data_IF_082368673135
#
_entry.id   IF_082368673135
#
_cell.length_a   1.000
_cell.length_b   1.000
_cell.length_c   1.000
_cell.angle_alpha   90.00
_cell.angle_beta   90.00
_cell.angle_gamma   90.00
#
_symmetry.space_group_name_H-M   'P 1'
#
loop_
_entity.id
_entity.type
_entity.pdbx_description
1 polymer ?
#
# COMPACT_ATOMS: atom_id res chain seq x y z
N UNK A 1 -49.09 -30.50 -31.30
CA UNK A 1 -48.96 -30.50 -29.66
C UNK A 1 -48.58 -29.18 -29.16
N UNK A 2 -48.99 -28.81 -28.73
CA UNK A 2 -48.53 -27.11 -27.81
C UNK A 2 -48.78 -27.00 -26.15
N UNK A 3 -47.21 -26.59 -26.45
CA UNK A 3 -46.70 -26.78 -24.82
C UNK A 3 -47.27 -25.58 -24.08
N UNK A 4 -47.81 -25.50 -23.27
CA UNK A 4 -48.25 -24.30 -22.36
C UNK A 4 -47.00 -23.94 -21.46
N UNK A 5 -47.03 -23.11 -21.48
CA UNK A 5 -46.00 -21.88 -20.63
C UNK A 5 -46.52 -21.63 -19.36
N UNK A 6 -45.55 -22.74 -18.25
CA UNK A 6 -46.05 -22.07 -16.73
C UNK A 6 -45.81 -20.78 -16.56
N UNK A 7 -47.04 -19.98 -16.27
CA UNK A 7 -46.57 -18.75 -15.43
C UNK A 7 -46.21 -19.05 -13.81
N UNK A 8 -45.46 -18.15 -13.48
CA UNK A 8 -45.67 -18.00 -12.03
C UNK A 8 -46.49 -17.79 -11.47
N UNK A 9 -46.83 -18.51 -10.28
CA UNK A 9 -48.11 -18.66 -9.68
C UNK A 9 -48.06 -17.46 -8.33
N UNK A 10 -49.10 -17.21 -8.34
CA UNK A 10 -49.64 -15.99 -7.76
C UNK A 10 -48.62 -16.09 -6.13
N UNK A 11 -48.33 -16.44 -5.70
CA UNK A 11 -47.68 -16.41 -4.61
C UNK A 11 -46.45 -15.62 -4.48
N UNK A 12 -45.71 -15.90 -5.87
CA UNK A 12 -44.82 -15.20 -5.77
C UNK A 12 -44.55 -13.72 -5.95
N UNK A 13 -46.02 -12.66 -6.61
CA UNK A 13 -46.12 -11.50 -7.20
C UNK A 13 -46.56 -11.07 -5.41
N UNK A 14 -47.36 -11.94 -4.06
CA UNK A 14 -47.67 -11.09 -3.40
C UNK A 14 -46.28 -11.42 -2.22
N UNK A 15 -45.40 -11.94 -2.15
CA UNK A 15 -44.18 -11.73 -1.52
C UNK A 15 -43.54 -10.96 -1.84
N UNK A 16 -43.54 -9.94 -3.46
CA UNK A 16 -42.68 -8.96 -4.01
C UNK A 16 -43.39 -7.86 -3.34
N UNK A 17 -44.86 -8.20 -3.83
CA UNK A 17 -45.48 -6.60 -2.67
C UNK A 17 -45.86 -6.64 -1.45
N UNK A 18 -45.19 -7.64 -0.55
CA UNK A 18 -44.97 -7.48 0.73
C UNK A 18 -43.44 -6.81 1.25
N UNK A 19 -42.58 -7.89 0.18
CA UNK A 19 -41.68 -7.22 0.36
C UNK A 19 -41.26 -5.32 0.21
N UNK A 20 -42.13 -5.22 -1.07
CA UNK A 20 -42.07 -3.50 -1.12
C UNK A 20 -43.06 -2.81 -0.67
N UNK A 21 -43.99 -3.24 0.15
CA UNK A 21 -44.70 -2.54 1.18
C UNK A 21 -43.48 -2.41 2.53
N UNK A 22 -43.10 -3.79 2.87
CA UNK A 22 -42.27 -3.34 3.92
C UNK A 22 -40.93 -2.36 3.82
N UNK A 23 -40.10 -2.34 2.05
CA UNK A 23 -39.11 -1.09 2.79
C UNK A 23 -39.91 0.31 2.65
N UNK A 24 -40.79 0.33 1.73
CA UNK A 24 -41.43 1.96 1.93
C UNK A 24 -42.08 2.05 3.37
N UNK A 25 -42.91 1.21 3.95
CA UNK A 25 -43.01 1.77 5.10
C UNK A 25 -41.68 1.65 6.80
N UNK A 26 -40.90 1.02 6.09
CA UNK A 26 -39.16 1.17 6.68
C UNK A 26 -38.95 2.69 6.49
N UNK A 27 -38.50 3.29 4.86
CA UNK A 27 -38.64 4.26 4.39
C UNK A 27 -39.34 5.72 4.77
N UNK A 28 -40.62 5.51 5.17
CA UNK A 28 -41.34 6.37 5.75
C UNK A 28 -40.99 6.65 6.94
N UNK A 29 -40.71 6.15 8.26
CA UNK A 29 -40.48 5.70 9.64
C UNK A 29 -39.19 6.39 9.55
N UNK A 30 -38.09 6.27 8.22
CA UNK A 30 -36.55 7.15 8.69
C UNK A 30 -36.67 8.34 8.70
N UNK A 31 -37.52 8.82 8.40
CA UNK A 31 -37.93 10.81 7.96
C UNK A 31 -36.84 11.15 6.44
N UNK A 32 -36.57 9.93 5.25
CA UNK A 32 -35.92 10.33 4.03
C UNK A 32 -36.68 10.76 3.36
N UNK A 33 -38.40 10.89 3.52
CA UNK A 33 -39.42 10.90 2.63
C UNK A 33 -39.62 11.29 1.41
N UNK A 34 -38.64 12.54 0.76
CA UNK A 34 -39.07 13.48 -0.16
C UNK A 34 -38.20 12.61 -1.37
N UNK A 35 -37.01 12.78 -0.73
CA UNK A 35 -35.73 11.96 -1.87
C UNK A 35 -36.15 10.83 -2.28
N UNK A 36 -36.54 9.88 -1.69
CA UNK A 36 -36.67 8.40 -2.21
C UNK A 36 -37.99 8.23 -2.93
N UNK A 37 -39.42 9.02 -2.37
CA UNK A 37 -40.73 9.29 -3.21
C UNK A 37 -40.55 9.71 -4.89
N UNK A 38 -39.58 10.81 -5.15
CA UNK A 38 -38.73 11.07 -6.65
C UNK A 38 -38.25 9.82 -7.57
N UNK A 39 -37.63 9.61 -6.76
CA UNK A 39 -36.86 8.41 -7.17
C UNK A 39 -37.35 7.02 -7.78
N UNK A 40 -38.37 6.90 -6.46
CA UNK A 40 -39.03 5.49 -7.15
C UNK A 40 -40.48 5.67 -7.88
N UNK A 41 -40.78 7.08 -8.38
CA UNK A 41 -41.49 7.90 -9.22
C UNK A 41 -40.67 7.81 -10.53
N UNK A 42 -39.52 8.27 -10.17
CA UNK A 42 -38.95 8.47 -11.56
C UNK A 42 -38.61 6.66 -12.21
N UNK A 43 -38.34 6.20 -11.50
CA UNK A 43 -38.14 4.43 -11.82
C UNK A 43 -39.39 3.43 -12.36
N UNK A 44 -40.41 4.48 -12.18
CA UNK A 44 -41.87 3.22 -12.21
C UNK A 44 -42.02 4.50 -13.83
N UNK A 45 -41.67 5.58 -13.63
CA UNK A 45 -41.72 6.06 -15.61
C UNK A 45 -40.96 5.41 -16.40
N UNK A 46 -39.62 5.11 -15.76
CA UNK A 46 -38.64 4.35 -17.25
C UNK A 46 -39.53 2.98 -17.21
N UNK A 47 -39.79 2.47 -16.41
CA UNK A 47 -40.47 0.86 -16.85
C UNK A 47 -41.98 0.75 -17.31
N UNK A 48 -42.21 1.86 -17.26
CA UNK A 48 -44.85 2.18 -17.84
C UNK A 48 -44.42 2.86 -19.26
N UNK A 49 -42.58 3.45 -19.50
CA UNK A 49 -43.06 3.68 -20.98
C UNK A 49 -43.75 5.16 -21.15
N UNK A 50 -44.40 5.51 -19.94
CA UNK A 50 -44.98 6.88 -20.59
C UNK A 50 -44.14 8.28 -20.65
N UNK A 51 -45.17 9.11 -21.28
CA UNK A 51 -43.96 10.03 -21.77
C UNK A 51 -45.25 11.73 -21.17
N UNK A 52 -43.77 13.08 -20.53
CA UNK A 52 -44.21 13.65 -19.32
C UNK A 52 -44.20 13.89 -17.84
N UNK A 53 -43.05 12.97 -17.72
CA UNK A 53 -42.92 13.35 -16.24
C UNK A 53 -42.10 13.99 -16.36
N UNK A 54 -41.69 15.29 -14.61
CA UNK A 54 -41.17 16.41 -14.77
C UNK A 54 -39.71 16.18 -14.01
N UNK A 55 -38.51 16.60 -14.49
CA UNK A 55 -37.76 16.61 -13.62
C UNK A 55 -37.86 17.19 -12.59
N UNK A 56 -37.03 16.87 -11.39
CA UNK A 56 -37.07 17.29 -10.22
C UNK A 56 -35.93 18.48 -10.29
N UNK A 57 -36.56 19.75 -9.64
CA UNK A 57 -35.58 20.92 -9.82
C UNK A 57 -34.24 20.23 -8.96
N UNK A 58 -33.06 21.01 -9.04
CA UNK A 58 -31.76 20.79 -9.05
C UNK A 58 -31.68 21.76 -7.08
N UNK A 59 -31.94 21.18 -6.60
CA UNK A 59 -31.64 22.07 -5.39
C UNK A 59 -30.20 21.96 -4.70
N UNK A 60 -29.47 23.29 -5.15
CA UNK A 60 -28.53 23.16 -4.81
C UNK A 60 -28.17 23.28 -2.82
N UNK A 61 -27.85 21.84 -2.45
CA UNK A 61 -27.15 21.73 -1.56
C UNK A 61 -26.08 21.31 -1.66
N UNK A 62 -25.12 22.15 -1.01
CA UNK A 62 -23.82 21.47 -0.69
C UNK A 62 -23.40 20.43 0.02
N UNK A 63 -23.40 19.33 -0.34
CA UNK A 63 -23.00 18.07 0.05
C UNK A 63 -21.63 18.34 0.18
N UNK A 64 -20.81 18.15 1.37
CA UNK A 64 -19.24 18.52 1.15
C UNK A 64 -18.62 17.35 0.22
N UNK A 65 -17.73 17.87 -0.91
CA UNK A 65 -16.91 17.27 -1.15
C UNK A 65 -16.18 15.92 -0.43
N UNK A 66 -16.49 14.41 -0.54
CA UNK A 66 -15.25 14.24 0.13
C UNK A 66 -13.89 14.77 -0.01
N UNK A 67 -12.97 15.11 1.07
CA UNK A 67 -12.01 15.68 0.95
C UNK A 67 -10.97 15.13 0.31
N UNK A 68 -10.41 16.28 -1.26
CA UNK A 68 -9.31 16.12 -2.03
C UNK A 68 -8.22 15.26 -1.24
N UNK A 69 -7.46 14.27 -1.63
CA UNK A 69 -6.29 14.13 -1.08
C UNK A 69 -5.42 14.43 -0.15
N UNK A 70 -5.26 15.85 -0.81
CA UNK A 70 -4.84 16.94 -0.25
C UNK A 70 -5.08 17.54 1.35
N UNK A 71 -6.52 17.54 1.50
CA UNK A 71 -7.06 17.88 2.96
C UNK A 71 -7.16 16.86 3.64
N UNK A 72 -6.70 15.20 3.20
CA UNK A 72 -6.95 14.44 4.21
C UNK A 72 -5.10 14.43 4.50
N UNK A 73 -4.65 15.04 3.78
CA UNK A 73 -2.69 15.11 4.51
C UNK A 73 -2.71 16.48 5.86
N UNK A 74 -3.95 16.83 6.27
CA UNK A 74 -3.86 18.18 7.57
C UNK A 74 -4.75 17.47 8.51
N UNK A 75 -5.38 16.18 8.45
CA UNK A 75 -6.30 15.87 9.46
C UNK A 75 -5.22 15.12 10.62
N UNK A 76 -4.67 15.22 11.64
CA UNK A 76 -4.26 14.62 12.70
C UNK A 76 -3.27 13.88 12.40
N UNK A 77 -2.47 13.52 11.81
CA UNK A 77 -1.86 12.26 10.95
C UNK A 77 -0.73 11.73 11.89
N UNK A 78 -0.17 13.10 13.09
CA UNK A 78 0.98 12.67 13.28
C UNK A 78 1.00 11.50 14.38
N UNK A 79 1.95 10.21 13.85
CA UNK A 79 2.37 9.07 14.02
C UNK A 79 3.15 9.28 15.51
N UNK A 80 3.99 10.31 16.31
CA UNK A 80 4.32 10.69 17.55
C UNK A 80 3.28 11.03 18.41
N UNK A 81 2.10 11.33 18.11
CA UNK A 81 1.37 11.91 19.05
C UNK A 81 0.41 10.62 19.81
N UNK A 82 0.57 10.77 20.97
CA UNK A 82 -0.44 9.14 21.41
C UNK A 82 -1.71 9.34 20.99
N UNK A 83 -1.91 8.12 21.41
CA UNK A 83 -3.43 8.20 20.82
C UNK A 83 -4.66 8.64 21.94
N UNK A 84 -5.46 9.84 21.83
CA UNK A 84 -6.37 10.18 22.90
C UNK A 84 -6.66 9.18 23.50
N UNK A 85 -6.92 9.83 24.94
CA UNK A 85 -7.63 9.23 26.02
C UNK A 85 -8.82 8.87 25.93
N UNK A 86 -9.48 7.56 26.04
CA UNK A 86 -10.64 7.14 25.78
C UNK A 86 -11.37 7.74 26.90
N UNK A 87 -12.75 7.91 26.44
CA UNK A 87 -13.72 8.41 27.57
C UNK A 87 -14.10 7.11 28.18
N UNK A 88 -15.08 7.73 29.15
CA UNK A 88 -15.49 6.66 30.52
C UNK A 88 -16.46 5.91 29.43
N UNK A 89 -17.38 6.17 28.65
CA UNK A 89 -18.41 5.55 27.56
C UNK A 89 -17.29 4.66 26.63
N UNK A 90 -16.12 5.01 26.15
CA UNK A 90 -15.37 4.05 25.53
C UNK A 90 -14.27 3.06 26.52
N UNK A 91 -13.79 3.87 27.77
CA UNK A 91 -13.41 2.68 28.50
C UNK A 91 -14.14 1.43 29.05
N UNK A 92 -15.63 2.25 29.36
CA UNK A 92 -16.86 0.55 29.61
C UNK A 92 -17.09 -0.53 28.66
N UNK A 93 -17.09 0.27 27.35
CA UNK A 93 -17.42 -0.72 26.39
C UNK A 93 -15.95 -1.65 25.55
N UNK A 94 -14.87 -1.03 26.09
CA UNK A 94 -13.38 -1.32 26.02
C UNK A 94 -13.57 -2.75 26.87
N UNK A 95 -13.94 -2.39 28.10
CA UNK A 95 -13.87 -3.47 29.06
C UNK A 95 -14.96 -4.79 29.09
N UNK A 96 -15.80 -4.16 28.49
CA UNK A 96 -17.31 -5.41 27.93
C UNK A 96 -16.87 -5.91 26.60
N UNK A 97 -15.81 -5.45 26.06
CA UNK A 97 -15.01 -5.91 24.47
C UNK A 97 -14.23 -6.65 24.88
N UNK A 98 -12.70 -6.33 25.89
CA UNK A 98 -12.15 -7.31 26.45
C UNK A 98 -12.68 -8.40 27.26
N UNK A 99 -13.70 -8.66 27.73
CA UNK A 99 -14.32 -9.82 28.61
C UNK A 99 -14.79 -10.93 27.42
N UNK A 100 -15.48 -9.83 26.34
CA UNK A 100 -15.89 -11.24 25.48
C UNK A 100 -14.87 -11.77 24.44
N UNK A 101 -13.69 -11.01 24.42
CA UNK A 101 -12.42 -11.60 23.56
C UNK A 101 -11.65 -12.56 24.64
N UNK A 102 -11.44 -12.62 25.83
CA UNK A 102 -11.12 -13.29 27.26
C UNK A 102 -12.28 -15.04 26.77
N UNK A 103 -12.74 -14.36 26.58
CA UNK A 103 -14.78 -15.72 26.48
C UNK A 103 -13.94 -16.57 25.38
N UNK A 104 -13.68 -15.67 24.03
CA UNK A 104 -13.61 -16.27 23.27
C UNK A 104 -12.06 -17.35 22.93
N UNK A 105 -11.04 -16.57 23.49
CA UNK A 105 -9.86 -16.76 23.49
C UNK A 105 -9.27 -18.08 24.31
N UNK A 106 -10.46 -18.09 25.53
CA UNK A 106 -10.29 -19.21 26.52
C UNK A 106 -11.28 -20.53 26.09
N UNK A 107 -12.16 -20.08 25.18
CA UNK A 107 -13.08 -20.99 24.89
C UNK A 107 -12.81 -22.69 23.73
N UNK A 108 -12.38 -23.38 24.90
CA UNK A 108 -11.88 -24.71 23.92
C UNK A 108 -12.96 -25.66 23.08
N UNK A 109 -13.51 -25.10 22.21
CA UNK A 109 -14.57 -25.03 20.88
C UNK A 109 -13.85 -26.03 20.13
N UNK A 110 -12.79 -26.97 20.32
CA UNK A 110 -11.67 -28.06 19.53
C UNK A 110 -11.93 -29.60 20.17
N UNK A 111 -12.97 -29.57 21.10
CA UNK A 111 -12.92 -30.67 21.65
C UNK A 111 -14.51 -31.83 21.48
N UNK A 112 -15.50 -31.04 20.89
CA UNK A 112 -16.78 -31.54 21.04
C UNK A 112 -17.23 -31.54 19.47
N UNK A 113 -16.96 -31.86 18.55
CA UNK A 113 -17.40 -32.31 17.18
C UNK A 113 -19.02 -33.07 17.47
N UNK A 114 -19.55 -33.86 18.69
CA UNK A 114 -20.05 -34.36 18.74
C UNK A 114 -21.74 -33.31 19.76
N UNK A 115 -21.60 -32.48 20.18
CA UNK A 115 -22.32 -31.50 20.94
C UNK A 115 -23.04 -30.04 20.62
N UNK A 116 -22.33 -29.70 19.87
CA UNK A 116 -22.40 -28.08 18.97
C UNK A 116 -22.05 -27.46 20.12
N UNK A 117 -21.15 -26.14 20.25
CA UNK A 117 -20.66 -24.81 21.16
C UNK A 117 -20.70 -24.11 20.49
N UNK A 118 -21.69 -23.17 20.64
CA UNK A 118 -22.17 -21.97 20.80
C UNK A 118 -20.60 -21.22 20.83
N UNK A 119 -20.01 -20.58 20.01
CA UNK A 119 -18.56 -20.28 20.01
C UNK A 119 -19.03 -18.79 20.49
N UNK A 120 -18.38 -18.19 21.19
CA UNK A 120 -18.59 -16.76 21.18
C UNK A 120 -18.39 -15.77 19.95
N UNK A 121 -18.34 -14.70 20.38
CA UNK A 121 -18.10 -13.66 19.28
C UNK A 121 -16.63 -13.59 18.51
N UNK A 122 -16.49 -13.84 17.66
CA UNK A 122 -15.28 -13.82 17.16
C UNK A 122 -14.47 -11.91 17.66
N UNK A 123 -12.84 -12.49 17.52
CA UNK A 123 -12.86 -11.49 18.08
C UNK A 123 -12.33 -10.49 16.83
N UNK A 124 -12.35 -10.99 15.72
CA UNK A 124 -12.44 -9.59 14.64
C UNK A 124 -13.67 -9.15 13.98
N UNK A 125 -15.64 -9.43 14.96
CA UNK A 125 -16.58 -9.27 14.72
C UNK A 125 -16.50 -8.61 16.03
N UNK A 126 -16.08 -8.77 16.84
CA UNK A 126 -16.06 -7.63 17.91
C UNK A 126 -15.40 -6.79 17.68
N UNK A 127 -14.19 -6.40 17.63
CA UNK A 127 -13.24 -5.28 16.76
C UNK A 127 -13.96 -4.54 15.71
N UNK A 128 -14.48 -5.28 14.76
CA UNK A 128 -15.17 -4.53 13.78
C UNK A 128 -16.39 -3.15 14.15
N UNK A 129 -17.08 -3.72 15.33
CA UNK A 129 -18.07 -2.54 15.47
C UNK A 129 -17.62 -1.46 16.32
N UNK A 130 -16.45 -1.59 16.42
CA UNK A 130 -15.58 -0.21 17.52
C UNK A 130 -15.26 0.79 16.77
N UNK A 131 -15.18 1.82 17.85
CA UNK A 131 -14.52 2.57 17.66
C UNK A 131 -13.17 2.96 18.15
N UNK A 132 -12.04 3.58 17.29
CA UNK A 132 -10.89 4.05 18.08
C UNK A 132 -10.27 3.51 19.33
N UNK A 133 -11.33 4.58 20.07
CA UNK A 133 -10.86 5.28 21.86
C UNK A 133 -11.42 3.85 22.00
N UNK A 134 -12.87 2.83 21.75
CA UNK A 134 -12.98 1.72 22.54
C UNK A 134 -11.92 0.95 22.30
N UNK A 135 -11.43 0.51 20.97
CA UNK A 135 -10.13 -0.59 20.82
C UNK A 135 -9.02 0.10 21.41
N UNK A 136 -8.78 1.30 21.83
CA UNK A 136 -7.51 1.70 22.47
C UNK A 136 -8.03 1.46 24.09
N UNK A 137 -9.41 1.26 24.70
CA UNK A 137 -9.17 0.91 25.68
C UNK A 137 -9.63 -0.75 25.75
N UNK A 138 -9.98 -1.27 24.83
CA UNK A 138 -10.10 -2.66 24.74
C UNK A 138 -8.60 -3.38 24.61
N UNK A 139 -7.59 -2.92 24.55
CA UNK A 139 -5.82 -3.04 24.14
C UNK A 139 -5.27 -2.79 25.69
N UNK A 140 -5.88 -1.91 26.48
CA UNK A 140 -5.40 -1.81 27.63
C UNK A 140 -5.98 -2.09 28.87
N UNK A 141 -6.81 -2.93 28.56
CA UNK A 141 -7.27 -4.16 29.49
C UNK A 141 -6.69 -5.67 29.47
N UNK A 142 -6.13 -5.84 28.25
CA UNK A 142 -5.29 -7.26 27.81
C UNK A 142 -4.02 -7.09 28.26
N UNK A 143 -3.67 -7.98 28.91
CA UNK A 143 -2.21 -8.89 28.98
C UNK A 143 -1.46 -8.89 28.00
N UNK A 144 -0.43 -8.86 27.81
CA UNK A 144 0.38 -9.08 26.63
C UNK A 144 0.36 -10.83 25.86
N UNK A 145 0.08 -11.64 26.63
CA UNK A 145 -0.37 -12.81 26.52
C UNK A 145 -1.92 -13.29 25.89
N UNK A 146 -2.18 -12.44 26.24
CA UNK A 146 -3.65 -12.08 25.71
C UNK A 146 -3.70 -11.49 24.20
N UNK A 147 -2.89 -10.60 23.86
CA UNK A 147 -2.49 -9.57 23.00
C UNK A 147 -1.92 -10.65 21.91
N UNK A 148 -0.80 -11.53 22.38
CA UNK A 148 -0.33 -12.04 21.69
C UNK A 148 -1.28 -13.36 21.23
N UNK A 149 -2.38 -14.01 21.84
CA UNK A 149 -2.99 -14.98 21.47
C UNK A 149 -3.92 -13.89 20.41
N UNK A 150 -4.44 -12.94 20.78
CA UNK A 150 -5.54 -12.25 19.80
C UNK A 150 -5.13 -12.05 18.09
N UNK A 151 -3.78 -11.46 18.20
CA UNK A 151 -3.52 -10.98 17.23
C UNK A 151 -3.03 -12.28 16.23
N UNK A 152 -3.31 -13.13 16.47
CA UNK A 152 -3.10 -15.02 15.78
C UNK A 152 -4.81 -15.24 15.10
N UNK A 153 -5.73 -14.22 16.04
CA UNK A 153 -6.76 -14.55 15.38
C UNK A 153 -7.43 -14.47 14.05
N UNK A 154 -7.79 -15.23 12.86
CA UNK A 154 -7.79 -14.81 11.51
C UNK A 154 -8.88 -13.13 11.43
N UNK A 155 -8.49 -12.62 10.37
CA UNK A 155 -8.61 -11.34 10.40
C UNK A 155 -8.46 -10.38 11.68
N UNK A 156 -8.31 -10.39 12.46
CA UNK A 156 -7.42 -9.81 13.68
C UNK A 156 -7.24 -8.34 13.37
N UNK A 157 -5.89 -8.51 13.05
CA UNK A 157 -4.71 -8.20 12.65
C UNK A 157 -5.06 -6.67 11.07
N UNK A 158 -6.15 -7.68 9.87
CA UNK A 158 -6.86 -7.23 9.30
C UNK A 158 -7.98 -5.88 9.81
N UNK A 159 -8.34 -5.79 10.86
CA UNK A 159 -9.38 -5.11 10.98
C UNK A 159 -8.40 -3.71 11.94
N UNK A 160 -7.36 -4.01 12.72
CA UNK A 160 -6.29 -3.25 13.47
C UNK A 160 -6.02 -2.47 12.47
N UNK A 161 -5.36 -2.54 11.65
CA UNK A 161 -4.81 -1.93 10.46
C UNK A 161 -5.46 -0.92 9.64
N UNK A 162 -6.57 -0.68 9.65
CA UNK A 162 -7.77 -0.13 8.99
C UNK A 162 -8.59 0.83 10.69
N UNK A 163 -8.45 0.58 11.37
CA UNK A 163 -9.44 1.17 12.63
C UNK A 163 -8.46 1.58 13.95
N UNK A 164 -7.58 1.05 14.38
CA UNK A 164 -6.75 1.08 15.82
C UNK A 164 -5.61 2.67 14.97
N UNK A 165 -5.13 3.10 15.84
CA UNK A 165 -4.40 4.32 15.69
C UNK A 165 -3.18 3.74 15.22
N UNK A 166 -2.27 4.68 14.52
CA UNK A 166 -1.22 4.14 14.64
C UNK A 166 -0.26 3.91 15.11
N UNK A 167 0.01 4.41 16.46
CA UNK A 167 0.55 4.56 18.08
C UNK A 167 0.32 3.43 18.79
N UNK A 168 -1.32 2.67 18.45
CA UNK A 168 -1.34 1.70 19.13
C UNK A 168 -1.13 0.35 18.16
N UNK A 169 -1.12 0.48 16.92
CA UNK A 169 -0.60 -0.57 15.89
C UNK A 169 1.32 -0.75 15.97
N UNK A 170 1.96 0.73 16.13
CA UNK A 170 3.22 0.23 16.88
C UNK A 170 3.81 -0.43 18.35
N UNK A 171 2.82 0.17 19.48
CA UNK A 171 2.85 -0.88 20.40
C UNK A 171 2.35 -1.98 20.56
N UNK A 172 1.85 -2.64 19.42
CA UNK A 172 0.76 -4.29 19.49
C UNK A 172 2.14 -4.72 18.65
N UNK A 173 2.97 -4.23 17.86
CA UNK A 173 4.16 -4.82 17.04
C UNK A 173 5.16 -5.10 18.29
N UNK A 174 5.50 -4.05 19.11
CA UNK A 174 6.60 -4.18 20.29
C UNK A 174 6.19 -5.48 21.39
N UNK A 175 4.97 -5.60 21.31
CA UNK A 175 4.49 -6.87 21.99
C UNK A 175 4.33 -8.27 21.83
N UNK A 176 3.83 -8.06 20.25
CA UNK A 176 4.03 -9.31 19.60
C UNK A 176 4.80 -8.93 17.84
N UNK A 177 6.19 -8.95 17.43
CA UNK A 177 6.79 -8.66 16.51
C UNK A 177 6.22 -9.76 15.22
N UNK A 178 6.11 -9.15 14.07
CA UNK A 178 5.78 -9.77 12.87
C UNK A 178 4.65 -9.58 12.74
N UNK A 179 3.81 -9.58 13.79
CA UNK A 179 2.23 -9.47 13.48
C UNK A 179 1.53 -8.47 12.74
N UNK A 180 2.21 -6.80 12.78
CA UNK A 180 1.88 -5.91 12.39
C UNK A 180 2.14 -5.67 11.36
N UNK A 181 3.79 -5.40 11.22
CA UNK A 181 4.65 -4.98 10.42
C UNK A 181 5.68 -6.13 9.62
N UNK A 182 6.24 -5.64 8.47
CA UNK A 182 6.80 -6.83 8.31
C UNK A 182 7.73 -7.44 8.54
N UNK A 183 8.47 -8.57 8.61
CA UNK A 183 9.80 -9.12 8.98
C UNK A 183 11.11 -8.49 8.72
N UNK A 184 12.05 -8.06 9.10
CA UNK A 184 13.11 -7.56 8.94
C UNK A 184 14.55 -8.62 9.51
N UNK A 185 14.06 -9.15 10.41
CA UNK A 185 15.16 -9.86 11.01
C UNK A 185 15.94 -11.38 10.08
N UNK A 186 15.47 -11.29 8.93
CA UNK A 186 15.91 -12.70 7.78
C UNK A 186 16.93 -11.91 6.92
N UNK A 187 16.97 -10.60 6.83
CA UNK A 187 17.34 -9.94 5.62
C UNK A 187 19.19 -10.17 5.74
N UNK A 188 19.43 -10.39 4.35
CA UNK A 188 20.94 -11.04 4.30
C UNK A 188 21.10 -10.77 2.69
N UNK A 189 22.19 -10.07 3.05
CA UNK A 189 23.20 -9.22 1.34
C UNK A 189 24.24 -10.40 1.12
N UNK A 190 23.84 -11.01 0.01
CA UNK A 190 25.03 -12.13 -0.26
C UNK A 190 25.30 -12.94 0.82
N UNK A 191 23.88 -13.59 1.43
CA UNK A 191 23.90 -13.95 2.62
C UNK A 191 25.20 -13.99 3.99
N UNK A 192 25.12 -12.12 3.66
CA UNK A 192 25.43 -12.05 4.76
C UNK A 192 24.87 -11.26 5.60
N UNK A 193 24.64 -10.62 6.84
CA UNK A 193 24.01 -9.62 7.87
C UNK A 193 24.33 -8.32 7.54
N UNK A 194 23.63 -7.47 7.41
CA UNK A 194 23.97 -5.71 7.54
C UNK A 194 24.99 -5.70 8.30
N UNK A 195 26.18 -4.76 7.88
CA UNK A 195 26.66 -4.27 9.51
C UNK A 195 26.05 -3.89 10.01
N UNK A 196 24.87 -3.25 10.21
CA UNK A 196 24.08 -2.00 10.72
C UNK A 196 22.37 -2.90 10.61
N UNK A 197 21.98 -3.75 11.16
CA UNK A 197 20.75 -4.43 11.10
C UNK A 197 19.44 -3.46 11.34
N UNK A 198 18.33 -3.24 11.11
CA UNK A 198 17.23 -3.21 11.83
C UNK A 198 17.17 -3.63 13.12
N UNK A 199 16.56 -2.97 14.08
CA UNK A 199 16.27 -3.28 15.75
C UNK A 199 15.13 -2.83 16.03
N UNK A 200 14.56 -2.22 15.37
CA UNK A 200 13.05 -1.47 15.60
C UNK A 200 12.39 -0.81 14.55
N UNK A 201 11.34 -0.01 14.55
CA UNK A 201 10.49 -0.03 13.95
C UNK A 201 10.23 2.02 14.40
N UNK A 202 10.47 2.89 13.20
CA UNK A 202 11.06 4.37 13.81
C UNK A 202 9.99 5.12 13.04
N UNK A 203 9.55 6.75 13.41
CA UNK A 203 8.95 7.56 12.52
C UNK A 203 10.21 8.55 11.75
N UNK A 204 9.47 8.85 10.47
CA UNK A 204 9.91 10.10 10.32
C UNK A 204 9.58 11.77 10.44
N UNK A 205 10.19 12.32 11.10
CA UNK A 205 9.63 13.28 11.88
C UNK A 205 9.28 14.14 10.33
N UNK A 206 8.04 14.72 10.35
CA UNK A 206 7.33 15.52 9.39
C UNK A 206 7.57 15.34 8.04
N UNK A 207 7.59 13.35 7.88
CA UNK A 207 7.32 13.44 6.61
C UNK A 207 6.10 13.58 5.88
N UNK A 208 6.46 13.83 4.97
CA UNK A 208 5.23 14.11 3.92
C UNK A 208 5.43 13.38 2.82
N UNK A 209 3.65 12.61 2.27
CA UNK A 209 3.98 11.68 1.15
C UNK A 209 4.74 11.94 0.16
N UNK A 210 4.01 12.84 -0.42
CA UNK A 210 4.94 13.39 -1.92
C UNK A 210 5.69 14.60 -1.93
N UNK A 211 6.45 15.41 -0.54
CA UNK A 211 7.04 16.46 -0.64
C UNK A 211 5.71 17.70 -1.08
N UNK A 212 6.86 18.66 -0.95
CA UNK A 212 5.86 20.00 -1.09
C UNK A 212 5.41 20.17 -2.37
N UNK A 213 5.90 19.69 -3.31
CA UNK A 213 5.95 19.46 -4.96
C UNK A 213 3.99 18.80 -5.40
N UNK A 214 3.77 17.77 -4.20
CA UNK A 214 2.66 16.94 -4.14
C UNK A 214 3.03 15.71 -5.38
N UNK A 215 4.18 15.74 -5.82
CA UNK A 215 4.50 14.51 -6.83
C UNK A 215 5.91 14.02 -6.68
N UNK A 216 5.88 12.22 -6.94
CA UNK A 216 6.81 11.41 -6.51
C UNK A 216 7.55 11.89 -7.80
N UNK A 217 9.51 12.10 -7.15
CA UNK A 217 10.40 12.62 -8.09
C UNK A 217 11.33 11.64 -7.93
N UNK A 218 12.40 11.19 -9.44
CA UNK A 218 13.40 10.51 -8.93
C UNK A 218 14.53 10.86 -7.92
N UNK A 219 14.71 12.00 -7.08
CA UNK A 219 15.51 13.08 -6.61
C UNK A 219 14.77 12.28 -4.90
N UNK A 220 13.81 11.67 -4.69
CA UNK A 220 13.05 10.76 -3.66
C UNK A 220 13.76 9.31 -3.31
N UNK A 221 14.04 8.82 -4.44
CA UNK A 221 14.68 7.81 -4.20
C UNK A 221 16.15 7.75 -3.58
N UNK A 222 16.28 6.80 -2.24
CA UNK A 222 17.39 6.66 -1.69
C UNK A 222 17.46 5.38 -0.68
N UNK A 223 17.89 4.89 -1.25
CA UNK A 223 18.24 3.06 -1.26
C UNK A 223 19.10 3.65 0.39
N UNK A 224 18.82 2.90 1.17
CA UNK A 224 19.83 1.74 2.56
C UNK A 224 20.06 0.32 2.57
N UNK A 225 20.47 -0.16 3.66
CA UNK A 225 21.37 -1.02 3.75
C UNK A 225 20.51 -2.52 3.21
N UNK A 226 19.90 -1.89 2.16
CA UNK A 226 19.37 -3.79 1.77
C UNK A 226 19.56 -4.12 0.00
N UNK A 227 19.80 -4.94 0.08
CA UNK A 227 19.91 -5.00 -1.42
C UNK A 227 18.70 -5.52 -2.63
N UNK A 228 17.97 -4.57 -2.26
CA UNK A 228 16.54 -4.51 -3.29
C UNK A 228 16.99 -3.14 -3.98
N UNK A 229 17.73 -2.90 -4.76
CA UNK A 229 18.24 -1.80 -5.73
C UNK A 229 17.26 -2.04 -6.96
N UNK A 230 16.83 -2.92 -7.05
CA UNK A 230 16.05 -3.10 -8.47
C UNK A 230 14.48 -2.48 -8.31
N UNK A 231 13.79 -2.57 -7.17
CA UNK A 231 13.13 -2.47 -6.69
C UNK A 231 12.78 -0.61 -6.59
N UNK A 232 13.92 -0.39 -6.30
CA UNK A 232 13.99 1.59 -5.85
C UNK A 232 14.26 2.24 -7.32
N UNK A 233 15.10 1.19 -8.24
CA UNK A 233 15.74 2.01 -9.13
C UNK A 233 14.07 2.07 -10.60
N UNK A 234 13.18 0.75 -9.64
CA UNK A 234 11.71 1.00 -10.89
C UNK A 234 10.57 1.81 -10.38
N UNK A 235 11.23 2.05 -9.04
CA UNK A 235 10.55 3.05 -8.58
C UNK A 235 10.85 4.38 -9.12
N UNK A 236 11.90 4.69 -9.09
CA UNK A 236 12.67 5.92 -9.91
C UNK A 236 12.59 5.59 -11.79
N UNK A 237 12.58 5.38 -12.19
CA UNK A 237 12.20 4.72 -13.34
C UNK A 237 10.95 5.68 -13.86
N UNK A 238 10.07 4.90 -13.05
CA UNK A 238 8.51 5.49 -13.00
C UNK A 238 8.12 6.94 -12.97
N UNK A 239 9.00 7.03 -11.86
CA UNK A 239 8.86 8.78 -11.22
C UNK A 239 9.11 10.02 -12.36
N UNK A 240 9.83 9.33 -13.35
CA UNK A 240 10.24 10.42 -14.48
C UNK A 240 9.28 10.72 -15.38
N UNK A 241 8.18 10.53 -15.63
CA UNK A 241 7.42 9.91 -16.38
C UNK A 241 6.12 10.92 -15.66
N UNK A 242 5.02 11.85 -16.27
CA UNK A 242 3.69 12.24 -15.83
C UNK A 242 3.20 10.92 -15.48
N UNK A 243 2.98 10.04 -16.12
CA UNK A 243 2.23 8.59 -16.27
C UNK A 243 2.26 7.57 -15.05
N UNK A 244 3.89 7.50 -14.51
CA UNK A 244 4.53 6.70 -13.66
C UNK A 244 4.41 7.61 -12.27
N UNK A 245 4.31 9.07 -12.21
CA UNK A 245 3.92 9.85 -11.15
C UNK A 245 2.45 9.41 -10.52
N UNK A 246 1.51 9.21 -11.87
CA UNK A 246 0.25 9.76 -11.36
C UNK A 246 -0.15 7.93 -10.88
N UNK A 247 0.32 6.94 -11.53
CA UNK A 247 0.34 5.45 -11.37
C UNK A 247 0.75 5.47 -9.31
N UNK A 248 2.02 6.02 -9.00
CA UNK A 248 2.67 5.87 -8.15
C UNK A 248 1.64 6.30 -6.73
N UNK A 249 0.94 7.91 -7.61
CA UNK A 249 0.39 7.94 -6.57
C UNK A 249 -1.13 7.36 -6.40
N UNK A 250 -1.90 6.82 -7.60
CA UNK A 250 -2.55 5.96 -7.24
C UNK A 250 -2.62 5.00 -6.67
N UNK A 251 -1.68 4.29 -6.10
CA UNK A 251 -1.08 3.00 -5.79
C UNK A 251 -0.97 3.65 -4.23
N UNK A 252 -1.06 4.66 -3.82
CA UNK A 252 -0.48 4.95 -2.43
C UNK A 252 -2.00 5.81 -1.83
N UNK A 253 -2.55 5.42 -0.88
CA UNK A 253 -3.67 6.01 0.02
C UNK A 253 -3.07 6.11 1.35
N UNK A 254 -3.29 7.34 2.06
CA UNK A 254 -2.94 7.52 3.31
C UNK A 254 -4.40 7.71 3.92
N UNK A 255 -4.45 6.89 4.94
CA UNK A 255 -5.31 6.32 5.92
C UNK A 255 -5.72 7.34 6.95
N UNK A 256 -7.15 7.89 7.61
CA UNK A 256 -7.10 8.69 8.86
C UNK A 256 -6.48 8.30 9.78
N UNK A 257 -6.58 6.56 9.94
CA UNK A 257 -5.21 6.49 11.53
C UNK A 257 -3.78 6.72 11.45
N UNK A 258 -3.72 7.27 10.09
CA UNK A 258 -1.90 7.43 9.90
C UNK A 258 -1.33 6.33 9.28
N UNK A 259 -2.33 5.29 9.14
CA UNK A 259 -1.44 4.11 8.16
C UNK A 259 -1.50 4.45 6.99
N UNK A 260 -0.41 3.64 5.69
CA UNK A 260 -0.82 3.73 4.57
C UNK A 260 -1.80 2.19 3.71
N UNK A 261 -2.48 2.54 2.94
CA UNK A 261 -2.47 1.75 2.26
C UNK A 261 -2.56 1.28 0.75
N UNK A 262 -1.82 0.47 0.33
CA UNK A 262 -0.96 0.15 -0.79
C UNK A 262 -1.64 -0.75 -1.83
N UNK A 263 -2.35 -0.09 -2.94
CA UNK A 263 -3.02 -1.37 -3.94
C UNK A 263 -2.12 -1.34 -5.35
N UNK A 264 -1.86 -3.03 -5.10
CA UNK A 264 -0.63 -3.14 -6.33
C UNK A 264 -1.61 -3.43 -7.56
N UNK A 265 -1.26 -3.15 -8.82
CA UNK A 265 -1.83 -3.69 -10.23
C UNK A 265 -2.09 -5.25 -10.32
N UNK A 266 -1.75 -5.68 -9.66
CA UNK A 266 -2.83 -6.84 -9.56
C UNK A 266 -4.26 -7.21 -8.40
N UNK A 267 -4.57 -5.84 -7.65
CA UNK A 267 -5.48 -5.82 -6.87
C UNK A 267 -5.20 -6.00 -5.62
N UNK A 268 -4.24 -6.39 -5.31
CA UNK A 268 -3.54 -6.71 -3.87
C UNK A 268 -3.56 -5.40 -2.87
N UNK A 269 -3.98 -5.57 -1.99
CA UNK A 269 -4.19 -4.18 -0.91
C UNK A 269 -3.30 -4.79 0.27
N UNK A 270 -2.31 -4.17 0.44
CA UNK A 270 -1.34 -3.93 1.35
C UNK A 270 -1.40 -3.02 2.30
N UNK A 271 -1.59 -3.20 3.53
CA UNK A 271 -1.86 -1.74 4.92
C UNK A 271 -0.64 -2.05 5.86
N UNK A 272 0.11 -1.29 5.56
CA UNK A 272 1.15 -0.47 6.47
C UNK A 272 1.22 0.44 7.20
N UNK A 273 1.71 0.46 8.31
CA UNK A 273 1.95 1.72 9.72
C UNK A 273 2.67 2.72 9.23
N UNK A 274 2.81 3.95 9.58
CA UNK A 274 4.24 4.95 9.36
C UNK A 274 5.05 4.86 10.09
N UNK A 275 6.11 3.63 10.62
CA UNK A 275 7.04 3.16 11.36
C UNK A 275 7.79 2.52 10.14
N UNK A 276 9.17 3.04 10.25
CA UNK A 276 10.29 2.33 9.41
C UNK A 276 11.30 1.53 9.99
N UNK A 277 12.07 0.73 9.62
CA UNK A 277 12.94 0.07 10.18
C UNK A 277 13.90 0.86 10.58
N UNK A 278 14.14 0.77 11.82
CA UNK A 278 15.33 1.83 12.35
C UNK A 278 16.71 0.86 13.10
N UNK A 279 17.94 1.38 12.70
CA UNK A 279 18.90 0.43 13.31
C UNK A 279 18.56 1.13 15.03
N UNK A 280 20.03 0.04 15.87
CA UNK A 280 20.07 0.78 17.39
C UNK A 280 20.32 2.06 17.62
N UNK A 281 20.31 3.08 16.81
CA UNK A 281 20.64 4.47 17.01
C UNK A 281 19.56 5.05 16.38
N UNK A 282 18.35 5.00 15.72
CA UNK A 282 17.35 5.53 15.37
C UNK A 282 17.30 5.74 14.43
N UNK A 283 18.22 5.67 13.29
CA UNK A 283 18.90 6.08 12.10
C UNK A 283 17.46 4.27 11.14
N UNK A 284 17.16 5.42 9.68
CA UNK A 284 16.62 4.39 8.76
C UNK A 284 17.62 3.47 8.10
N UNK A 285 16.91 1.85 8.20
CA UNK A 285 17.86 0.84 7.69
C UNK A 285 18.12 0.77 6.38
N UNK A 286 16.66 0.93 6.05
CA UNK A 286 16.46 0.76 4.45
C UNK A 286 16.24 2.10 3.48
N UNK A 287 15.19 1.99 2.43
CA UNK A 287 14.94 3.28 2.26
C UNK A 287 14.78 4.77 3.11
N UNK A 288 15.46 5.53 2.71
CA UNK A 288 15.78 6.70 4.00
C UNK A 288 15.27 7.80 2.84
N UNK A 289 14.25 9.10 3.27
CA UNK A 289 13.44 9.90 2.97
C UNK A 289 14.22 11.07 2.27
N UNK A 290 14.52 11.45 0.95
CA UNK A 290 15.04 12.72 0.80
C UNK A 290 14.14 13.58 0.77
N UNK A 291 14.63 15.37 0.58
CA UNK A 291 14.28 16.39 0.55
C UNK A 291 13.97 16.77 1.77
N UNK A 292 13.58 18.03 2.01
CA UNK A 292 13.66 18.79 2.92
C UNK A 292 11.56 19.85 2.99
N UNK A 293 10.96 19.54 3.37
CA UNK A 293 10.43 18.51 4.32
C UNK A 293 10.59 16.88 4.00
N UNK A 294 11.00 15.80 4.97
CA UNK A 294 11.40 14.99 3.95
C UNK A 294 10.67 13.37 3.12
N UNK A 295 10.55 13.44 2.31
CA UNK A 295 9.63 12.75 1.64
C UNK A 295 9.07 11.13 1.74
N UNK A 296 8.28 10.19 1.79
CA UNK A 296 8.04 9.13 2.57
C UNK A 296 7.56 8.12 1.50
N UNK A 297 7.01 8.56 0.13
CA UNK A 297 6.55 7.52 -0.40
C UNK A 297 7.24 5.76 -1.01
N UNK A 298 8.87 6.38 -1.27
CA UNK A 298 9.44 5.29 -1.46
C UNK A 298 9.30 4.13 0.02
N UNK A 299 9.84 4.77 0.87
CA UNK A 299 9.20 3.99 2.21
C UNK A 299 8.41 3.08 2.49
N UNK A 300 7.10 3.91 2.26
CA UNK A 300 6.06 3.19 2.22
C UNK A 300 5.69 1.88 1.02
N UNK A 301 6.03 2.24 -0.52
CA UNK A 301 6.05 1.27 -1.23
C UNK A 301 6.89 0.10 -0.74
N UNK A 302 8.10 0.19 -0.43
CA UNK A 302 9.54 -0.34 -0.16
C UNK A 302 8.61 -1.68 1.27
N UNK A 303 8.17 -0.84 1.82
CA UNK A 303 7.75 -1.46 3.58
C UNK A 303 6.61 -2.52 2.87
N UNK A 304 5.65 -1.79 2.14
CA UNK A 304 4.21 -2.71 1.26
C UNK A 304 4.54 -3.96 0.73
N UNK A 305 5.94 -3.66 -0.30
CA UNK A 305 6.12 -4.88 -1.13
C UNK A 305 6.94 -5.84 0.02
N UNK A 306 7.49 -5.85 1.06
CA UNK A 306 8.16 -6.57 1.80
C UNK A 306 6.85 -7.03 2.80
N UNK A 307 5.87 -6.24 2.95
CA UNK A 307 4.91 -7.07 3.52
C UNK A 307 3.94 -7.91 2.71
N UNK A 308 3.71 -7.58 1.31
CA UNK A 308 3.16 -8.44 0.26
C UNK A 308 4.05 -9.68 0.19
N UNK A 309 5.39 -9.71 0.36
CA UNK A 309 6.20 -10.75 0.05
C UNK A 309 6.53 -11.53 1.17
N UNK A 310 6.10 -11.15 2.39
CA UNK A 310 6.41 -11.27 4.11
C UNK A 310 7.43 -11.21 4.65
N UNK A 311 8.31 -10.38 3.93
CA UNK A 311 9.37 -9.63 4.74
C UNK A 311 10.44 -8.71 4.32
N UNK A 312 11.26 -8.06 4.53
CA UNK A 312 12.16 -7.04 3.91
C UNK A 312 13.26 -8.41 2.98
N UNK A 313 13.82 -9.52 3.74
CA UNK A 313 14.78 -10.52 3.20
C UNK A 313 14.40 -10.67 2.15
N UNK A 314 13.14 -10.83 1.85
CA UNK A 314 12.53 -10.94 0.18
C UNK A 314 13.00 -10.49 -0.95
N UNK A 315 13.01 -9.18 -0.15
CA UNK A 315 13.39 -7.55 -1.57
C UNK A 315 14.67 -7.97 -1.56
N UNK A 316 15.92 -8.81 -1.41
CA UNK A 316 16.79 -8.81 -1.44
C UNK A 316 17.08 -9.83 -2.52
N UNK A 317 17.44 -9.07 -3.83
CA UNK A 317 17.93 -9.70 -5.15
C UNK A 317 16.34 -9.21 -6.12
N UNK A 318 16.81 -8.86 -7.32
CA UNK A 318 15.90 -8.95 -8.28
C UNK A 318 16.02 -8.21 -9.42
N UNK A 319 15.27 -7.92 -10.61
CA UNK A 319 15.34 -7.67 -11.56
C UNK A 319 14.65 -6.23 -11.95
N UNK A 320 15.26 -5.37 -12.53
CA UNK A 320 14.49 -3.79 -12.88
C UNK A 320 13.42 -4.03 -13.36
N UNK A 321 13.05 -5.37 -14.47
CA UNK A 321 12.30 -5.29 -15.27
C UNK A 321 10.82 -5.80 -14.73
N UNK A 322 11.15 -6.65 -13.36
CA UNK A 322 10.08 -7.11 -12.85
C UNK A 322 9.73 -6.30 -11.99
N UNK A 323 10.70 -5.10 -11.11
CA UNK A 323 9.89 -4.43 -10.50
C UNK A 323 9.22 -2.85 -10.99
N UNK A 324 9.34 -3.05 -12.15
CA UNK A 324 8.37 -1.77 -13.25
C UNK A 324 6.85 -3.06 -13.52
N UNK A 325 7.33 -4.00 -14.20
CA UNK A 325 6.15 -4.56 -14.01
C UNK A 325 5.09 -5.04 -12.54
N UNK A 326 5.87 -5.07 -11.64
CA UNK A 326 5.11 -4.94 -10.28
C UNK A 326 4.36 -3.78 -10.20
N UNK A 327 4.68 -2.35 -10.11
CA UNK A 327 4.26 -1.41 -10.57
C UNK A 327 2.98 -0.65 -11.59
N UNK A 328 3.74 -1.29 -12.70
CA UNK A 328 2.76 -1.09 -13.97
C UNK A 328 1.43 -2.15 -13.99
N UNK A 329 1.81 -2.97 -13.37
CA UNK A 329 1.10 -3.96 -14.24
C UNK A 329 1.43 -5.10 -15.76
N UNK A 330 2.38 -4.10 -16.45
CA UNK A 330 2.63 -4.47 -17.21
C UNK A 330 3.89 -5.34 -17.78
N UNK A 331 3.77 -5.97 -18.50
CA UNK A 331 4.81 -6.47 -18.83
C UNK A 331 6.02 -5.40 -20.03
N UNK A 332 7.34 -5.61 -19.71
CA UNK A 332 8.48 -5.08 -20.11
C UNK A 332 9.03 -5.64 -21.29
N UNK A 333 10.25 -5.01 -21.72
CA UNK A 333 11.31 -5.80 -22.70
C UNK A 333 12.43 -6.04 -22.28
N UNK A 334 13.40 -7.03 -22.06
CA UNK A 334 14.78 -7.34 -21.46
C UNK A 334 15.52 -7.59 -22.76
N UNK A 335 16.75 -6.46 -23.03
CA UNK A 335 17.87 -7.16 -24.17
C UNK A 335 19.30 -6.54 -23.64
N UNK A 336 19.95 -7.39 -23.91
CA UNK A 336 21.18 -7.81 -24.38
C UNK A 336 21.63 -5.91 -24.63
N UNK A 337 22.03 -5.27 -23.79
CA UNK A 337 22.82 -3.68 -24.40
C UNK A 337 23.76 -3.80 -25.31
N UNK A 338 24.40 -4.90 -25.82
CA UNK A 338 24.75 -4.94 -27.21
C UNK A 338 24.54 -4.86 -28.33
N UNK A 339 23.13 -4.83 -27.94
CA UNK A 339 21.63 -4.95 -28.96
C UNK A 339 21.07 -3.59 -29.42
N UNK A 340 21.31 -2.45 -28.33
CA UNK A 340 20.60 -1.46 -27.99
C UNK A 340 21.76 -0.08 -28.28
N UNK A 341 20.90 0.27 -29.21
CA UNK A 341 21.42 1.73 -29.84
C UNK A 341 21.13 3.08 -28.95
N UNK A 342 22.01 4.17 -29.60
CA UNK A 342 21.85 5.06 -28.34
C UNK A 342 20.45 5.65 -28.97
N UNK A 343 20.07 5.69 -30.17
CA UNK A 343 18.54 6.18 -31.01
C UNK A 343 17.32 5.29 -30.23
N UNK A 344 17.64 3.89 -30.23
CA UNK A 344 16.21 2.76 -29.33
C UNK A 344 16.43 3.29 -27.84
N UNK A 345 17.51 3.56 -27.14
CA UNK A 345 17.63 4.01 -25.78
C UNK A 345 16.61 5.52 -25.65
N UNK A 346 16.56 6.79 -26.38
CA UNK A 346 16.25 7.68 -26.72
C UNK A 346 14.65 7.21 -27.22
N UNK A 347 14.52 6.83 -28.04
CA UNK A 347 13.07 6.23 -28.57
C UNK A 347 12.22 6.02 -27.70
N UNK A 348 13.18 5.23 -26.66
CA UNK A 348 12.22 4.49 -25.01
C UNK A 348 11.71 6.11 -24.54
N UNK A 349 12.94 6.30 -23.83
CA UNK A 349 12.83 7.79 -23.55
C UNK A 349 11.63 8.70 -23.73
N UNK A 350 11.97 8.55 -24.63
CA UNK A 350 10.55 9.90 -25.38
C UNK A 350 9.35 9.57 -25.77
N UNK A 351 9.40 7.73 -25.30
CA UNK A 351 7.73 7.61 -25.38
C UNK A 351 7.28 7.47 -24.10
N UNK A 352 7.46 7.91 -23.11
CA UNK A 352 7.44 7.88 -21.67
C UNK A 352 7.54 6.49 -20.55
N UNK A 353 8.63 5.14 -21.47
CA UNK A 353 8.82 4.00 -20.72
C UNK A 353 9.77 4.28 -19.53
N UNK A 354 9.75 3.61 -18.91
CA UNK A 354 10.72 3.31 -17.48
C UNK A 354 11.89 2.53 -17.84
N UNK A 355 12.85 2.69 -17.94
CA UNK A 355 14.57 2.05 -18.34
C UNK A 355 15.52 2.21 -17.61
N UNK A 356 15.97 0.56 -16.98
CA UNK A 356 16.77 0.63 -15.74
C UNK A 356 18.02 -0.82 -16.30
N UNK A 357 18.77 -0.49 -15.83
CA UNK A 357 19.99 -1.44 -16.43
C UNK A 357 20.82 -1.86 -15.56
N UNK A 358 20.71 -3.27 -15.50
CA UNK A 358 21.29 -3.92 -14.53
C UNK A 358 23.23 -4.58 -15.08
N UNK A 359 24.21 -4.16 -13.85
CA UNK A 359 25.61 -4.30 -13.55
C UNK A 359 25.89 -5.89 -13.42
N UNK A 360 26.80 -6.64 -13.69
CA UNK A 360 27.18 -7.88 -13.68
C UNK A 360 27.25 -7.83 -12.28
N UNK A 361 27.08 -9.55 -12.15
CA UNK A 361 27.37 -9.64 -10.22
C UNK A 361 28.55 -9.34 -9.78
N UNK A 362 28.79 -9.44 -9.02
CA UNK A 362 29.68 -9.04 -7.66
C UNK A 362 30.90 -9.77 -7.80
N UNK A 363 30.72 -11.59 -7.67
CA UNK A 363 31.70 -12.35 -8.23
C UNK A 363 32.12 -12.32 -9.70
N UNK A 364 31.34 -12.06 -10.40
CA UNK A 364 32.18 -12.09 -11.61
C UNK A 364 33.11 -11.05 -11.96
N UNK A 365 33.42 -9.88 -11.29
CA UNK A 365 33.95 -8.63 -11.45
C UNK A 365 35.37 -9.01 -10.19
N UNK A 366 34.75 -9.64 -9.13
CA UNK A 366 35.86 -9.75 -8.19
C UNK A 366 35.71 -8.55 -7.14
N UNK A 367 34.38 -8.24 -6.76
CA UNK A 367 34.12 -7.32 -5.50
C UNK A 367 34.60 -5.99 -5.94
N UNK A 368 35.11 -5.61 -7.25
CA UNK A 368 35.95 -4.29 -7.15
C UNK A 368 33.95 -3.33 -8.02
N UNK A 369 34.43 -1.76 -8.11
CA UNK A 369 33.45 -1.40 -8.71
C UNK A 369 34.20 -1.93 -10.48
N UNK A 370 32.85 -1.68 -11.48
CA UNK A 370 33.05 -2.46 -12.13
C UNK A 370 33.88 -1.12 -13.30
N UNK A 371 33.50 0.15 -12.94
CA UNK A 371 33.73 1.11 -13.14
C UNK A 371 34.39 2.28 -12.43
N UNK A 372 35.70 3.05 -12.38
CA UNK A 372 35.95 4.10 -11.80
C UNK A 372 36.41 4.99 -12.54
N UNK A 373 35.84 5.87 -13.01
CA UNK A 373 36.31 7.32 -14.03
C UNK A 373 36.36 8.24 -13.39
N UNK A 374 36.86 9.24 -13.56
CA UNK A 374 37.61 10.52 -12.79
C UNK A 374 36.30 11.24 -11.92
N UNK A 375 34.76 10.73 -12.50
CA UNK A 375 33.90 11.75 -11.55
C UNK A 375 32.64 11.05 -11.69
N UNK A 376 32.68 9.72 -11.95
CA UNK A 376 31.98 8.21 -12.50
C UNK A 376 32.15 6.78 -11.74
N UNK A 377 31.13 6.34 -10.40
CA UNK A 377 31.51 4.88 -10.35
C UNK A 377 29.97 4.26 -10.83
N UNK A 378 30.67 3.26 -11.30
CA UNK A 378 29.67 1.74 -11.29
C UNK A 378 29.64 0.70 -10.03
N UNK A 379 28.85 -0.01 -10.13
CA UNK A 379 29.01 -0.94 -8.71
C UNK A 379 28.31 -2.11 -9.53
N UNK A 380 28.94 -3.07 -9.23
CA UNK A 380 28.16 -4.80 -9.20
C UNK A 380 27.46 -4.89 -8.53
N UNK A 381 26.45 -5.86 -9.22
CA UNK A 381 25.57 -6.36 -9.00
C UNK A 381 24.23 -5.11 -8.32
N UNK A 382 24.80 -4.42 -9.46
CA UNK A 382 22.85 -3.39 -9.32
C UNK A 382 22.66 -2.40 -10.11
N UNK A 383 21.29 -2.45 -10.04
CA UNK A 383 20.27 -1.66 -11.02
C UNK A 383 20.73 0.06 -10.57
N UNK A 384 20.69 0.61 -12.06
CA UNK A 384 20.61 1.80 -12.07
C UNK A 384 19.26 2.17 -13.13
N UNK A 385 18.83 3.78 -12.76
CA UNK A 385 18.00 4.27 -13.70
C UNK A 385 18.94 4.68 -14.96
N UNK A 386 18.02 4.81 -16.18
CA UNK A 386 19.04 5.55 -17.46
C UNK A 386 17.50 6.81 -17.18
N UNK A 387 17.87 8.49 -16.87
CA UNK A 387 17.83 8.96 -16.54
C UNK A 387 17.68 9.88 -17.60
N UNK A 388 18.18 9.72 -19.00
CA UNK A 388 18.36 10.58 -19.96
C UNK A 388 19.83 10.29 -20.80
N UNK A 389 19.77 11.22 -21.89
CA UNK A 389 21.30 11.32 -23.09
C UNK A 389 21.31 12.70 -23.16
N UNK A 390 22.55 12.83 -22.87
CA UNK A 390 23.05 13.89 -22.64
C UNK A 390 22.97 14.38 -24.44
N UNK A 391 23.49 15.61 -24.99
CA UNK A 391 23.60 16.32 -26.20
C UNK A 391 24.66 15.47 -27.10
N UNK A 392 25.71 14.98 -26.36
CA UNK A 392 26.94 14.47 -26.54
C UNK A 392 26.94 13.46 -26.54
N UNK A 393 25.98 12.23 -26.65
CA UNK A 393 24.78 11.36 -26.78
C UNK A 393 25.52 10.43 -26.06
N UNK A 394 25.86 10.74 -24.40
CA UNK A 394 26.15 9.63 -23.43
C UNK A 394 25.01 9.54 -22.60
N UNK A 395 24.84 8.60 -22.29
CA UNK A 395 23.82 7.82 -21.35
C UNK A 395 23.81 8.50 -20.09
N UNK A 396 23.27 8.81 -18.93
CA UNK A 396 23.19 9.77 -17.79
C UNK A 396 21.97 8.81 -16.83
N UNK A 397 22.87 8.07 -15.97
CA UNK A 397 22.05 6.83 -15.01
C UNK A 397 22.18 7.70 -13.75
N UNK A 398 21.31 7.21 -12.68
CA UNK A 398 20.79 7.40 -11.32
C UNK A 398 20.73 6.20 -10.96
N UNK A 399 21.94 6.16 -9.69
CA UNK A 399 21.79 5.41 -8.68
C UNK A 399 20.94 5.28 -7.50
N UNK A 400 20.14 4.63 -7.40
CA UNK A 400 19.08 4.10 -6.45
C UNK A 400 19.49 4.42 -5.10
N UNK A 401 21.06 4.60 -4.66
CA UNK A 401 21.58 4.60 -3.54
C UNK A 401 21.41 6.48 -3.18
N UNK A 402 20.77 6.90 -4.46
CA UNK A 402 21.05 8.52 -4.07
C UNK A 402 22.51 9.80 -3.87
N UNK A 403 23.39 8.68 -4.78
CA UNK A 403 24.81 9.38 -4.92
C UNK A 403 25.52 8.30 -6.07
N UNK A 404 26.73 8.78 -6.13
CA UNK A 404 27.44 7.96 -7.47
C UNK A 404 26.76 7.57 -8.61
N UNK A 405 25.99 8.75 -9.21
CA UNK A 405 25.41 8.73 -10.40
C UNK A 405 26.27 9.10 -11.34
N UNK A 406 25.94 8.28 -12.31
CA UNK A 406 27.23 8.36 -14.03
C UNK A 406 26.64 8.77 -14.98
N UNK A 407 27.64 9.25 -16.12
CA UNK A 407 27.41 9.78 -17.15
C UNK A 407 28.62 8.92 -18.04
N UNK A 408 28.02 8.30 -18.62
CA UNK A 408 28.69 7.26 -19.55
C UNK A 408 28.71 7.05 -20.78
N UNK A 409 29.61 6.65 -21.82
CA UNK A 409 29.24 6.78 -23.67
C UNK A 409 28.75 5.39 -23.85
N UNK A 410 28.36 4.77 -24.89
CA UNK A 410 27.53 3.95 -25.83
C UNK A 410 28.35 2.95 -25.38
N UNK A 411 29.85 2.77 -25.47
CA UNK A 411 30.72 2.14 -25.76
C UNK A 411 31.10 1.23 -24.18
N UNK A 412 30.89 1.90 -23.41
CA UNK A 412 30.84 2.05 -21.79
C UNK A 412 29.62 1.32 -21.40
N UNK A 413 28.44 1.80 -21.91
CA UNK A 413 27.46 1.11 -21.55
C UNK A 413 27.26 -0.65 -22.09
N UNK A 414 27.70 -0.94 -23.55
CA UNK A 414 27.69 -1.93 -23.98
C UNK A 414 28.66 -3.19 -23.58
N UNK A 415 29.78 -2.01 -22.55
CA UNK A 415 30.87 -3.05 -21.83
C UNK A 415 30.54 -3.36 -20.47
N UNK A 416 29.89 -2.56 -19.86
CA UNK A 416 29.74 -2.87 -18.29
C UNK A 416 28.21 -3.05 -18.07
N UNK A 417 27.52 -3.19 -18.46
CA UNK A 417 25.93 -3.77 -18.36
C UNK A 417 25.90 -4.97 -18.78
N UNK A 418 24.75 -6.02 -17.85
CA UNK A 418 24.30 -7.60 -18.45
C UNK A 418 22.85 -7.19 -19.32
N UNK A 419 22.20 -6.54 -18.81
CA UNK A 419 20.77 -5.81 -19.36
C UNK A 419 20.44 -4.78 -19.06
N UNK A 420 19.49 -4.81 -20.03
CA UNK A 420 18.60 -3.50 -19.89
C UNK A 420 16.69 -3.66 -20.30
N UNK A 421 16.31 -3.34 -19.39
CA UNK A 421 15.15 -3.36 -19.26
C UNK A 421 14.16 -2.01 -19.27
N UNK A 422 13.23 -2.51 -20.49
CA UNK A 422 12.08 -0.83 -20.81
C UNK A 422 10.47 -1.65 -20.16
N UNK A 423 10.28 -1.05 -19.62
CA UNK A 423 8.68 -0.91 -19.39
C UNK A 423 7.88 0.14 -20.25
N UNK A 424 6.91 -0.49 -20.67
CA UNK A 424 5.72 0.66 -21.13
C UNK A 424 4.67 1.11 -19.87
N UNK A 425 4.69 2.28 -19.21
CA UNK A 425 4.13 3.15 -18.40
C UNK A 425 2.82 3.32 -19.06
N UNK A 426 2.53 3.72 -20.35
CA UNK A 426 1.65 3.83 -21.13
C UNK A 426 0.63 2.83 -21.70
#
# INVERSE_FOLDING_TARGET
MRTADRGEGAVSYIAVILLIAGIAAAVTLSGVGDTVAGGIEAGICKVAGRTGCAEPAAHEGQQPNPPSQQEWGNRNTDPDKPPPKPTDAETRKGKEAADKVRKYLDSDCAWYQFFGCDKPQSPKDVLSGMSPGEINALFAELSDDEIRRLLKEDGVVGVLKVRADASLLHHLERVAPKSIDPDFTDVRDHGKKPSNPATDYGTVPNGQLFGTTGEPSLTDINQGGIGDCWWLASMGALSQTPAGREQIKNMIRQNPNGTYTVTFPDGEKVTVTPYFPIDKNGSLSYASPAGQPPVVWPLVLEKALAAKRGSYGKLVSGDGGDGMKILTGKSGESKNPKNVSQEQLQKWLDSGAGVTLLTPDSDKVGGKPIYEGPSSRLHADHVYVVKGITKDGKVELYNPWGYDHATITMEEFHKYFEDVDMNPIK
#
